data_IF_390971862820
#
_entry.id   IF_390971862820
#
_cell.length_a   1.000
_cell.length_b   1.000
_cell.length_c   1.000
_cell.angle_alpha   90.00
_cell.angle_beta   90.00
_cell.angle_gamma   90.00
#
_symmetry.space_group_name_H-M   'P 1'
#
loop_
_entity.id
_entity.type
_entity.pdbx_description
1 polymer ?
#
# COMPACT_ATOMS: atom_id res chain seq x y z
N UNK A 1 19.88 10.97 -15.78
CA UNK A 1 18.80 9.82 -15.26
C UNK A 1 18.55 10.82 -13.46
N UNK A 2 17.64 10.46 -12.97
CA UNK A 2 17.27 11.54 -11.53
C UNK A 2 17.69 10.14 -11.02
N UNK A 3 18.94 10.70 -10.12
CA UNK A 3 19.26 9.30 -8.95
C UNK A 3 18.60 9.72 -7.51
N UNK A 4 18.36 8.70 -6.72
CA UNK A 4 17.55 9.05 -5.11
C UNK A 4 16.59 9.18 -5.19
N UNK A 5 15.24 8.98 -6.38
CA UNK A 5 13.83 9.65 -6.55
C UNK A 5 12.96 8.47 -4.97
N UNK A 6 13.11 9.42 -3.84
CA UNK A 6 12.85 8.14 -2.91
C UNK A 6 10.97 8.28 -2.85
N UNK A 7 10.60 8.85 -3.84
CA UNK A 7 9.14 9.17 -3.66
C UNK A 7 8.00 9.23 -5.29
N UNK A 8 7.23 9.30 -5.62
CA UNK A 8 6.47 8.94 -6.84
C UNK A 8 5.51 11.07 -6.47
N UNK A 9 5.80 11.34 -7.97
CA UNK A 9 5.15 12.64 -8.36
C UNK A 9 3.53 12.98 -7.99
N UNK A 10 2.98 11.57 -8.55
CA UNK A 10 1.10 11.20 -8.34
C UNK A 10 1.00 12.68 -9.81
N UNK A 11 1.50 13.02 -10.23
CA UNK A 11 1.54 14.10 -11.17
C UNK A 11 1.09 15.38 -10.30
N UNK A 12 1.65 16.04 -9.35
CA UNK A 12 1.44 17.00 -8.43
C UNK A 12 2.45 17.67 -8.07
N UNK A 13 2.05 18.85 -8.16
CA UNK A 13 3.44 19.85 -7.22
C UNK A 13 3.73 19.75 -6.15
N UNK A 14 4.84 19.97 -5.43
CA UNK A 14 5.15 19.45 -3.99
C UNK A 14 3.84 19.67 -2.82
N UNK A 15 3.25 21.12 -2.84
CA UNK A 15 2.40 21.23 -2.11
C UNK A 15 1.45 20.38 -1.99
N UNK A 16 1.12 20.30 -3.59
CA UNK A 16 -0.42 19.58 -3.67
C UNK A 16 0.00 18.06 -3.36
N UNK A 17 0.77 17.50 -3.37
CA UNK A 17 1.20 16.39 -3.62
C UNK A 17 1.07 15.62 -1.63
N UNK A 18 2.25 17.01 -0.80
CA UNK A 18 1.68 16.57 0.62
C UNK A 18 0.61 16.90 1.08
N UNK A 19 -0.48 18.08 0.79
CA UNK A 19 -1.86 18.17 1.05
C UNK A 19 -2.65 17.12 0.64
N UNK A 20 -2.12 15.87 -0.47
CA UNK A 20 -2.98 14.99 -0.48
C UNK A 20 -3.42 13.92 0.31
N UNK A 21 -1.77 13.69 0.69
CA UNK A 21 -1.15 12.56 1.76
C UNK A 21 -1.95 12.85 3.21
N UNK A 22 -1.45 14.28 3.41
CA UNK A 22 -2.03 14.46 5.21
C UNK A 22 -3.53 14.28 4.60
N UNK A 23 -4.31 14.96 3.76
CA UNK A 23 -5.88 14.26 3.64
C UNK A 23 -5.67 13.24 3.93
N UNK A 24 -5.33 11.94 2.79
CA UNK A 24 -5.30 10.94 3.02
C UNK A 24 -5.12 9.78 4.30
N UNK A 25 -3.78 10.67 4.71
CA UNK A 25 -3.32 9.57 6.18
C UNK A 25 -4.55 10.47 7.52
N UNK A 26 -5.39 11.35 7.38
CA UNK A 26 -5.91 11.77 8.16
C UNK A 26 -7.28 10.86 7.87
N UNK A 27 -7.68 10.84 6.82
CA UNK A 27 -9.02 9.50 6.64
C UNK A 27 -8.77 8.29 6.88
N UNK A 28 -7.82 7.86 6.97
CA UNK A 28 -7.25 6.27 7.02
C UNK A 28 -7.37 6.27 8.23
N UNK A 29 -6.78 7.13 9.27
CA UNK A 29 -6.83 7.39 10.68
C UNK A 29 -8.54 7.28 11.73
N UNK A 30 -8.72 8.48 10.86
CA UNK A 30 -10.56 8.61 11.21
C UNK A 30 -11.33 7.84 10.65
N UNK A 31 -11.11 6.85 9.89
CA UNK A 31 -12.34 5.65 9.23
C UNK A 31 -12.84 5.20 10.10
N UNK A 32 -13.77 4.76 10.55
CA UNK A 32 -14.45 3.69 11.15
C UNK A 32 -13.81 2.24 11.03
N UNK A 33 -13.54 2.18 10.01
CA UNK A 33 -12.94 0.31 9.65
C UNK A 33 -11.87 0.61 9.43
N UNK A 34 -10.91 1.52 9.47
CA UNK A 34 -9.68 1.92 9.68
C UNK A 34 -8.77 1.10 8.04
N UNK A 35 -9.67 1.89 7.07
CA UNK A 35 -9.42 1.34 6.09
C UNK A 35 -9.67 2.30 5.12
N UNK A 36 -9.28 2.33 3.72
CA UNK A 36 -10.08 3.61 2.34
C UNK A 36 -9.27 3.31 1.31
N UNK A 37 -10.18 3.15 0.54
CA UNK A 37 -10.44 2.89 -0.99
C UNK A 37 -9.46 3.88 -2.06
N UNK A 38 -8.51 3.46 -2.63
CA UNK A 38 -7.89 4.40 -3.41
C UNK A 38 -6.60 3.71 -4.57
N UNK A 39 -6.29 4.79 -5.21
CA UNK A 39 -5.61 4.06 -6.81
C UNK A 39 -4.36 3.49 -5.91
N UNK A 40 -3.57 2.05 -6.39
CA UNK A 40 -2.26 1.48 -6.12
C UNK A 40 -1.19 2.22 -5.97
N UNK A 41 -0.96 3.34 -7.02
CA UNK A 41 0.18 4.20 -6.91
C UNK A 41 0.05 5.15 -5.70
N UNK A 42 -1.04 5.90 -4.97
CA UNK A 42 -1.75 6.80 -4.00
C UNK A 42 -1.55 5.65 -2.99
N UNK A 43 -1.41 4.52 -2.29
CA UNK A 43 -1.65 3.44 -1.30
C UNK A 43 0.02 3.52 -1.05
N UNK A 44 0.43 3.60 -2.15
CA UNK A 44 2.14 2.92 -2.15
C UNK A 44 2.86 4.02 -1.57
N UNK A 45 2.42 5.30 -1.84
CA UNK A 45 2.93 6.87 -1.70
C UNK A 45 2.40 6.54 0.49
N UNK A 46 0.82 6.51 0.21
CA UNK A 46 0.93 6.78 1.55
C UNK A 46 1.33 5.69 2.86
N UNK A 47 1.87 4.63 2.21
CA UNK A 47 1.73 3.51 3.49
C UNK A 47 3.70 4.21 4.19
N UNK A 48 4.57 4.54 3.09
CA UNK A 48 5.55 4.65 4.04
C UNK A 48 5.46 6.24 4.59
N UNK A 49 4.61 7.28 4.28
CA UNK A 49 4.03 8.11 4.92
C UNK A 49 3.36 8.14 6.43
N UNK A 50 1.84 7.30 6.92
CA UNK A 50 1.57 7.03 8.18
C UNK A 50 2.59 5.83 9.02
N UNK A 51 3.68 5.32 8.02
CA UNK A 51 4.23 4.53 8.72
C UNK A 51 5.37 5.15 9.70
N UNK A 52 5.61 6.02 9.23
CA UNK A 52 6.79 7.22 10.29
C UNK A 52 5.44 7.78 11.11
N UNK A 53 4.12 8.20 10.74
CA UNK A 53 3.60 8.52 11.65
C UNK A 53 3.44 7.95 13.34
N UNK A 54 2.92 6.66 12.82
CA UNK A 54 2.93 6.05 13.52
C UNK A 54 3.86 5.18 14.86
N UNK A 55 5.13 5.35 13.73
CA UNK A 55 6.27 4.67 14.25
C UNK A 55 6.78 5.79 15.47
N UNK A 56 6.48 7.28 15.22
CA UNK A 56 6.58 8.58 16.16
C UNK A 56 5.82 8.44 17.41
N UNK A 57 4.15 7.95 16.86
CA UNK A 57 3.51 7.69 18.49
C UNK A 57 4.19 6.40 19.22
N UNK A 58 4.69 5.14 18.56
CA UNK A 58 5.20 4.01 19.05
C UNK A 58 6.17 4.44 20.45
N UNK A 59 7.62 5.41 19.79
CA UNK A 59 8.81 5.89 20.52
C UNK A 59 7.93 6.31 21.22
N UNK A 60 7.10 7.47 21.92
CA UNK A 60 6.13 8.00 22.94
C UNK A 60 5.74 7.36 24.62
N UNK A 61 5.21 6.36 23.64
CA UNK A 61 4.93 5.10 24.77
C UNK A 61 6.10 4.45 25.60
N UNK A 62 7.26 4.27 24.95
CA UNK A 62 8.19 3.49 25.52
C UNK A 62 9.07 4.80 26.46
N UNK A 63 8.50 5.94 26.25
CA UNK A 63 9.30 7.03 27.13
C UNK A 63 8.93 7.01 28.86
N UNK A 64 9.54 7.13 29.84
CA UNK A 64 9.67 6.89 30.98
C UNK A 64 10.99 8.45 31.62
N UNK A 65 10.20 8.44 32.91
CA UNK A 65 11.32 9.47 33.63
C UNK A 65 10.82 10.53 33.02
N UNK A 66 11.67 11.68 33.89
CA UNK A 66 11.64 12.79 34.43
C UNK A 66 11.81 13.48 32.78
N UNK A 67 12.36 13.21 31.96
CA UNK A 67 12.72 13.90 30.60
C UNK A 67 11.18 13.55 29.56
N UNK A 68 11.08 12.26 29.61
CA UNK A 68 9.96 11.55 28.86
C UNK A 68 8.74 12.41 28.70
N UNK A 69 8.20 13.22 29.64
CA UNK A 69 7.02 14.35 29.45
C UNK A 69 7.49 15.47 28.64
N UNK A 70 8.76 15.59 28.23
CA UNK A 70 8.92 16.68 26.99
C UNK A 70 9.37 15.98 25.45
N UNK A 71 10.12 14.80 26.13
CA UNK A 71 10.31 14.18 24.55
C UNK A 71 9.24 13.52 24.04
N UNK A 72 7.74 13.34 24.74
CA UNK A 72 6.77 12.89 24.35
C UNK A 72 5.60 13.61 23.11
N UNK A 73 5.96 15.08 24.47
CA UNK A 73 5.10 16.36 23.77
C UNK A 73 6.19 16.62 21.82
N UNK A 74 7.65 16.40 22.19
CA UNK A 74 8.29 16.92 20.83
C UNK A 74 8.15 16.11 19.96
N UNK A 75 7.73 14.51 20.07
CA UNK A 75 7.26 13.32 19.12
C UNK A 75 5.86 13.64 18.68
N UNK A 76 5.31 14.04 19.85
CA UNK A 76 3.60 14.56 19.28
C UNK A 76 3.71 15.94 18.28
N UNK A 77 4.64 16.80 18.19
CA UNK A 77 4.76 18.36 17.67
C UNK A 77 5.62 18.00 16.18
N UNK A 78 6.27 16.77 16.26
CA UNK A 78 6.60 16.15 14.80
C UNK A 78 5.41 15.49 14.22
N UNK A 79 4.83 14.46 14.60
CA UNK A 79 3.99 13.65 14.08
C UNK A 79 2.83 14.49 13.76
N UNK A 80 2.37 16.35 14.06
CA UNK A 80 1.45 17.10 13.74
C UNK A 80 2.17 17.32 12.38
N UNK A 81 3.28 17.22 11.67
CA UNK A 81 3.38 17.82 10.66
C UNK A 81 3.11 16.74 9.40
N UNK A 82 2.73 15.40 9.87
CA UNK A 82 2.00 14.55 9.31
C UNK A 82 0.29 14.92 8.86
N UNK A 83 -0.45 15.63 9.55
CA UNK A 83 -1.97 15.70 9.76
C UNK A 83 -1.71 17.74 9.58
N UNK A 84 -3.09 18.06 8.94
CA UNK A 84 -3.12 19.58 9.05
C UNK A 84 -3.26 19.62 10.08
N UNK A 85 -3.03 20.98 10.14
CA UNK A 85 -2.72 22.11 11.02
C UNK A 85 -4.25 22.51 11.01
N UNK A 86 -5.04 22.30 12.50
CA UNK A 86 -6.17 23.18 12.76
C UNK A 86 -6.20 24.30 12.57
N UNK A 87 -7.43 25.01 11.83
CA UNK A 87 -7.62 26.21 12.20
C UNK A 87 -7.92 27.17 13.53
N UNK A 88 -6.47 27.82 13.74
CA UNK A 88 -6.52 28.46 15.04
C UNK A 88 -7.40 29.70 15.93
N UNK A 89 -8.33 29.86 14.57
CA UNK A 89 -9.04 31.59 14.97
C UNK A 89 -10.32 30.97 14.14
N UNK A 90 -10.74 30.43 14.88
CA UNK A 90 -12.53 30.67 15.34
C UNK A 90 -13.49 29.79 16.26
N UNK A 91 -14.51 30.82 16.60
CA UNK A 91 -15.50 30.72 17.64
C UNK A 91 -15.94 29.08 17.91
N UNK A 92 -16.37 28.88 18.95
CA UNK A 92 -17.30 27.38 19.23
C UNK A 92 -18.44 28.10 18.83
N UNK A 93 -19.00 27.57 17.57
CA UNK A 93 -20.55 27.65 17.68
C UNK A 93 -20.84 26.34 17.50
N UNK A 94 -21.59 26.27 18.84
CA UNK A 94 -23.03 24.95 19.00
C UNK A 94 -23.32 24.59 17.80
N UNK A 95 -22.90 23.22 17.81
CA UNK A 95 -23.57 23.00 16.46
C UNK A 95 -25.20 22.41 16.33
N UNK A 96 -25.82 22.86 15.04
CA UNK A 96 -27.36 22.76 15.22
C UNK A 96 -27.68 21.26 15.49
N UNK A 97 -28.67 21.55 16.64
CA UNK A 97 -29.15 19.65 17.26
C UNK A 97 -28.50 19.05 17.97
N UNK A 98 -27.96 19.65 18.99
CA UNK A 98 -27.54 18.77 20.31
C UNK A 98 -26.66 17.37 20.13
N UNK A 99 -26.13 17.22 19.19
CA UNK A 99 -24.93 16.90 19.14
C UNK A 99 -23.12 17.85 18.82
N UNK A 100 -22.56 16.87 20.02
CA UNK A 100 -21.13 17.84 19.99
C UNK A 100 -20.96 17.77 18.53
N UNK A 101 -20.29 18.69 18.05
CA UNK A 101 -19.46 18.68 16.90
C UNK A 101 -18.14 17.77 17.07
N UNK A 102 -17.93 16.91 16.03
CA UNK A 102 -16.71 16.09 16.54
C UNK A 102 -15.62 17.21 15.94
N UNK A 103 -14.67 17.44 16.84
CA UNK A 103 -13.88 18.49 16.71
C UNK A 103 -13.27 18.87 15.36
N UNK A 104 -13.66 19.78 14.56
CA UNK A 104 -14.07 19.81 13.37
C UNK A 104 -12.36 20.23 12.68
N UNK A 105 -11.53 19.54 13.37
CA UNK A 105 -9.92 19.50 12.60
C UNK A 105 -9.24 17.70 12.93
N UNK A 106 -10.25 17.22 11.64
CA UNK A 106 -9.58 15.95 11.46
C UNK A 106 -8.06 15.45 11.59
N UNK A 107 -7.44 16.16 10.82
CA UNK A 107 -6.26 16.00 11.97
C UNK A 107 -5.86 15.99 12.89
N UNK A 108 -6.23 16.87 13.78
CA UNK A 108 -5.91 17.34 15.76
C UNK A 108 -6.67 16.23 16.25
N UNK A 109 -8.53 15.72 15.26
CA UNK A 109 -8.41 14.05 15.82
C UNK A 109 -7.83 12.99 15.61
N UNK A 110 -7.52 13.00 14.24
CA UNK A 110 -6.11 12.34 14.38
C UNK A 110 -5.31 11.78 14.67
N UNK A 111 -4.71 12.77 15.11
CA UNK A 111 -3.69 13.04 16.28
C UNK A 111 -3.37 12.89 17.33
N UNK A 112 -4.76 13.09 17.47
CA UNK A 112 -4.97 12.27 19.49
C UNK A 112 -5.00 10.70 19.20
N UNK A 113 -5.84 10.13 18.32
CA UNK A 113 -6.34 9.24 18.05
C UNK A 113 -5.15 8.07 17.54
N UNK A 114 -3.84 8.78 17.02
CA UNK A 114 -2.91 8.17 16.55
C UNK A 114 -2.21 8.06 18.16
N UNK A 115 -2.01 8.75 18.83
CA UNK A 115 -1.24 8.82 20.59
C UNK A 115 -1.66 8.18 21.56
N UNK A 116 -3.30 8.35 21.36
CA UNK A 116 -3.97 7.44 21.91
C UNK A 116 -4.08 6.03 22.54
N UNK A 117 -4.48 5.91 21.25
CA UNK A 117 -4.89 4.50 20.40
C UNK A 117 -4.12 3.53 19.76
N UNK A 118 -3.50 3.94 18.81
CA UNK A 118 -2.61 3.34 17.80
C UNK A 118 -1.40 3.19 18.36
N UNK A 119 -0.92 3.86 18.92
CA UNK A 119 0.11 4.17 20.12
C UNK A 119 0.92 3.28 20.90
N UNK A 120 0.02 2.31 21.52
CA UNK A 120 -0.63 1.38 22.55
C UNK A 120 -0.66 0.17 21.50
N UNK A 121 -1.50 0.27 20.77
CA UNK A 121 -1.47 -1.00 19.59
C UNK A 121 -0.86 -1.64 19.33
N UNK A 122 0.09 -0.61 18.70
CA UNK A 122 1.56 -1.31 17.71
C UNK A 122 2.76 -0.80 18.54
N UNK A 123 2.60 -0.52 19.97
CA UNK A 123 4.12 -0.53 20.55
C UNK A 123 4.84 -1.48 20.21
N UNK A 124 4.51 -3.02 20.46
CA UNK A 124 5.20 -4.29 20.60
C UNK A 124 5.26 -4.37 19.30
N UNK A 125 5.35 -4.26 18.20
CA UNK A 125 4.85 -4.39 16.39
C UNK A 125 6.33 -3.42 15.88
N UNK A 126 7.50 -3.99 15.31
CA UNK A 126 8.20 -3.86 14.51
C UNK A 126 8.24 -3.19 13.19
N UNK A 127 6.99 -2.30 12.97
CA UNK A 127 6.84 -1.67 11.05
C UNK A 127 5.57 -2.67 10.64
N UNK A 128 5.26 -2.53 9.66
CA UNK A 128 4.18 -2.35 9.16
C UNK A 128 3.13 -2.80 9.49
N UNK A 129 2.57 -1.73 9.82
CA UNK A 129 1.22 -0.74 10.53
C UNK A 129 0.07 -1.04 9.21
N UNK A 130 0.59 -1.21 7.78
CA UNK A 130 -0.75 -0.93 7.19
C UNK A 130 -0.29 -1.93 5.77
N UNK A 131 -1.53 -2.45 5.63
CA UNK A 131 -1.58 -3.30 4.65
C UNK A 131 -2.41 -2.84 3.17
N UNK A 132 -2.19 -3.06 2.18
CA UNK A 132 -2.37 -2.56 1.08
C UNK A 132 -2.76 -3.98 0.13
N UNK A 133 -4.39 -4.08 -0.31
CA UNK A 133 -4.88 -5.23 -0.98
C UNK A 133 -5.57 -4.33 -2.24
N UNK A 134 -4.93 -5.21 -3.11
CA UNK A 134 -5.74 -4.88 -4.88
C UNK A 134 -6.82 -5.50 -4.85
N UNK A 135 -7.55 -4.27 -5.35
CA UNK A 135 -9.30 -4.62 -5.85
C UNK A 135 -9.33 -4.84 -7.62
N UNK A 136 -8.23 -4.60 -8.27
CA UNK A 136 -8.35 -4.67 -9.42
C UNK A 136 -8.48 -2.94 -9.90
N UNK A 137 -9.46 -3.05 -11.32
CA UNK A 137 -9.42 -1.99 -11.96
C UNK A 137 -10.31 -1.09 -12.11
N UNK A 138 -10.14 0.29 -12.02
CA UNK A 138 -11.32 1.00 -11.94
C UNK A 138 -12.21 1.20 -13.78
N UNK A 139 -13.73 1.24 -13.34
CA UNK A 139 -14.28 1.48 -14.69
C UNK A 139 -14.19 2.98 -15.29
N UNK A 140 -14.00 3.12 -16.71
CA UNK A 140 -13.76 4.47 -17.06
C UNK A 140 -12.21 4.40 -17.23
N UNK A 141 -11.35 4.88 -16.09
CA UNK A 141 -10.11 5.22 -16.24
C UNK A 141 -9.24 4.27 -16.39
N UNK A 142 -9.52 2.84 -15.79
CA UNK A 142 -8.62 1.61 -16.17
C UNK A 142 -7.57 2.06 -14.84
N UNK A 143 -7.78 3.06 -13.68
CA UNK A 143 -7.31 2.83 -12.67
C UNK A 143 -7.09 1.41 -11.74
N UNK A 144 -5.89 0.97 -11.59
CA UNK A 144 -5.30 -0.19 -10.53
C UNK A 144 -6.31 0.81 -9.03
N UNK A 145 -6.74 -0.20 -8.56
CA UNK A 145 -7.03 0.59 -7.36
C UNK A 145 -6.87 -0.48 -6.08
N UNK A 146 -6.64 -0.28 -5.14
CA UNK A 146 -6.47 -0.79 -3.38
C UNK A 146 -6.83 -0.28 -2.17
N UNK A 147 -7.24 -1.47 -1.63
CA UNK A 147 -7.62 -0.93 -0.11
C UNK A 147 -6.29 -0.78 0.29
N UNK A 148 -5.93 0.03 1.82
CA UNK A 148 -5.36 0.99 2.53
C UNK A 148 -6.00 0.51 3.50
N UNK A 149 -5.38 -0.59 4.56
CA UNK A 149 -5.97 -0.75 5.88
C UNK A 149 -4.42 -0.46 6.87
N UNK A 150 -4.83 -0.59 8.21
CA UNK A 150 -4.34 -0.72 9.47
C UNK A 150 -4.48 -1.98 9.78
N UNK A 151 -3.43 -2.69 10.37
CA UNK A 151 -3.32 -4.19 10.61
C UNK A 151 -3.76 -3.84 12.35
N UNK A 152 -4.42 -5.55 12.66
CA UNK A 152 -5.18 -5.44 13.99
C UNK A 152 -6.44 -4.51 14.34
N UNK A 153 -6.57 -4.63 12.94
CA UNK A 153 -7.95 -3.77 13.22
C UNK A 153 -9.23 -4.96 13.60
N UNK A 154 -10.46 -3.80 14.06
CA UNK A 154 -11.03 -4.90 14.94
C UNK A 154 -12.32 -5.92 14.28
N UNK A 155 -12.08 -5.49 12.85
CA UNK A 155 -12.45 -6.27 11.70
C UNK A 155 -12.27 -7.57 11.53
N UNK A 156 -10.61 -7.48 11.59
CA UNK A 156 -9.31 -8.30 11.33
C UNK A 156 -9.61 -9.35 12.90
N UNK A 157 -9.92 -8.93 13.94
CA UNK A 157 -9.69 -9.29 15.24
C UNK A 157 -11.23 -10.45 15.07
N UNK A 158 -12.25 -9.52 14.56
CA UNK A 158 -13.71 -9.97 14.77
C UNK A 158 -13.81 -11.48 13.62
N UNK A 159 -12.90 -11.81 12.70
CA UNK A 159 -12.53 -12.43 11.22
C UNK A 159 -11.68 -13.54 12.10
N UNK A 160 -10.81 -13.54 12.98
CA UNK A 160 -10.09 -14.31 13.44
C UNK A 160 -10.86 -15.22 14.56
N UNK A 161 -12.01 -14.41 15.13
CA UNK A 161 -12.54 -15.17 16.17
C UNK A 161 -13.36 -16.06 15.80
N UNK A 162 -14.17 -15.40 14.64
CA UNK A 162 -15.47 -16.09 14.47
C UNK A 162 -14.68 -17.71 12.87
N UNK A 163 -13.44 -17.55 12.82
CA UNK A 163 -13.07 -18.67 11.88
C UNK A 163 -12.91 -19.95 12.36
N UNK A 164 -13.60 -21.24 12.14
CA UNK A 164 -13.35 -22.42 12.52
C UNK A 164 -11.76 -22.88 12.61
N UNK A 165 -11.34 -22.92 13.85
CA UNK A 165 -9.56 -23.06 13.80
C UNK A 165 -9.62 -24.29 12.47
N UNK A 166 -8.48 -23.91 11.45
CA UNK A 166 -7.64 -24.50 10.41
C UNK A 166 -6.76 -25.57 10.91
N UNK A 167 -6.95 -27.04 10.93
CA UNK A 167 -6.49 -27.81 11.60
C UNK A 167 -5.19 -27.65 10.50
N UNK A 168 -3.99 -27.07 11.43
CA UNK A 168 -2.68 -27.11 11.24
C UNK A 168 -2.34 -28.59 10.53
N UNK A 169 -2.24 -28.97 9.56
CA UNK A 169 -1.80 -30.24 9.38
C UNK A 169 -0.49 -30.62 9.60
N UNK A 170 -0.05 -31.62 10.71
CA UNK A 170 1.19 -31.77 11.43
C UNK A 170 1.84 -32.74 10.50
N UNK A 171 1.91 -32.30 8.72
CA UNK A 171 2.75 -32.72 8.14
C UNK A 171 4.49 -32.75 8.51
N UNK A 172 4.62 -34.08 9.37
CA UNK A 172 5.79 -34.98 9.70
C UNK A 172 5.99 -35.21 8.23
N UNK A 173 7.26 -33.90 7.97
CA UNK A 173 7.94 -34.51 6.69
C UNK A 173 9.24 -35.33 7.28
N UNK A 174 9.25 -36.15 7.60
CA UNK A 174 10.84 -36.76 8.30
C UNK A 174 11.66 -37.14 6.60
N UNK A 175 12.65 -36.55 6.67
CA UNK A 175 13.90 -36.68 6.53
C UNK A 175 14.90 -36.70 7.42
N UNK A 176 15.67 -38.17 7.30
CA UNK A 176 16.31 -38.75 8.24
C UNK A 176 17.82 -37.81 8.18
N UNK A 177 18.50 -38.05 9.53
CA UNK A 177 19.59 -37.87 9.87
C UNK A 177 20.34 -38.05 8.86
N UNK A 178 21.58 -37.35 8.39
CA UNK A 178 23.27 -37.73 7.97
C UNK A 178 23.56 -36.21 8.75
N UNK A 179 24.28 -36.50 9.93
CA UNK A 179 25.70 -35.65 10.32
C UNK A 179 26.65 -36.24 10.25
N UNK A 180 27.78 -35.12 10.36
CA UNK A 180 29.29 -35.51 10.52
C UNK A 180 29.86 -34.76 9.17
N UNK A 181 30.73 -33.87 9.20
CA UNK A 181 31.73 -33.01 10.32
C UNK A 181 32.84 -31.97 9.40
N UNK A 182 32.60 -30.78 10.22
CA UNK A 182 33.60 -30.43 10.23
C UNK A 182 33.89 -28.80 10.24
N UNK A 183 34.24 -28.01 11.63
CA UNK A 183 34.29 -26.69 11.85
C UNK A 183 36.12 -26.81 11.16
N UNK A 184 36.16 -25.04 11.14
CA UNK A 184 37.66 -24.94 10.80
C UNK A 184 38.51 -24.73 9.51
N UNK A 185 38.36 -23.87 9.00
CA UNK A 185 39.48 -22.85 8.72
C UNK A 185 39.03 -21.42 8.02
N UNK A 186 39.75 -20.83 8.56
CA UNK A 186 39.43 -19.40 8.73
C UNK A 186 40.33 -18.90 7.20
N UNK A 187 39.78 -17.84 6.36
CA UNK A 187 41.04 -16.78 5.87
C UNK A 187 41.54 -16.74 4.36
N UNK A 188 40.83 -16.65 3.52
CA UNK A 188 42.17 -15.65 2.48
C UNK A 188 40.77 -14.94 1.87
N UNK A 189 40.96 -13.64 1.79
CA UNK A 189 39.99 -12.72 0.61
C UNK A 189 41.04 -13.16 -0.54
N UNK A 190 40.55 -13.14 -1.40
CA UNK A 190 40.77 -12.38 -3.22
C UNK A 190 39.43 -12.98 -4.05
N UNK A 191 39.59 -10.93 -4.68
CA UNK A 191 38.15 -11.02 -5.63
C UNK A 191 38.83 -12.13 -6.97
N UNK A 192 37.67 -12.23 -7.56
CA UNK A 192 37.62 -12.57 -8.75
C UNK A 192 36.32 -12.18 -9.46
N UNK A 193 36.27 -11.06 -10.54
CA UNK A 193 35.52 -10.56 -11.16
C UNK A 193 35.29 -11.55 -11.62
N UNK A 194 34.40 -12.20 -12.26
CA UNK A 194 34.49 -13.10 -13.42
C UNK A 194 33.60 -12.32 -14.91
N UNK A 195 33.91 -11.67 -15.82
CA UNK A 195 33.53 -11.41 -17.02
C UNK A 195 32.47 -12.22 -17.14
N UNK A 196 31.10 -12.23 -17.36
CA UNK A 196 30.57 -12.90 -18.32
C UNK A 196 29.97 -12.32 -19.67
N UNK A 197 30.80 -12.64 -20.51
CA UNK A 197 30.46 -12.28 -21.98
C UNK A 197 29.11 -12.97 -22.55
N UNK A 198 28.61 -12.25 -22.85
CA UNK A 198 26.81 -12.97 -23.18
C UNK A 198 26.97 -12.62 -25.08
N UNK A 199 27.57 -13.93 -25.62
CA UNK A 199 27.41 -14.53 -26.94
C UNK A 199 25.58 -14.55 -27.24
N UNK A 200 25.71 -13.77 -28.08
CA UNK A 200 24.34 -13.63 -28.75
C UNK A 200 24.20 -14.71 -29.64
N UNK A 201 23.35 -16.13 -29.96
CA UNK A 201 23.57 -16.66 -30.66
C UNK A 201 22.68 -16.09 -32.04
N UNK A 202 23.30 -15.61 -32.92
CA UNK A 202 22.70 -15.06 -34.69
C UNK A 202 21.50 -16.09 -34.99
N UNK A 203 20.42 -15.37 -34.64
CA UNK A 203 19.45 -16.22 -35.72
C UNK A 203 19.09 -15.28 -37.30
N UNK A 204 19.97 -16.16 -37.77
CA UNK A 204 19.89 -15.30 -39.84
C UNK A 204 18.71 -15.64 -40.02
N UNK A 205 18.25 -14.38 -40.60
CA UNK A 205 17.15 -14.25 -41.22
C UNK A 205 17.08 -14.90 -42.40
N UNK A 206 16.40 -16.04 -43.16
CA UNK A 206 15.72 -16.09 -44.22
C UNK A 206 14.47 -15.98 -44.48
N UNK A 207 14.61 -15.28 -45.45
CA UNK A 207 13.04 -14.49 -46.42
C UNK A 207 12.44 -15.78 -47.00
N UNK A 208 11.09 -15.94 -46.78
CA UNK A 208 10.58 -16.81 -47.12
C UNK A 208 9.27 -15.45 -47.18
N UNK A 209 8.71 -15.10 -49.22
CA UNK A 209 8.04 -14.07 -49.04
C UNK A 209 6.74 -14.78 -49.49
N UNK A 210 5.96 -14.91 -48.82
CA UNK A 210 4.16 -15.38 -49.12
C UNK A 210 3.04 -14.69 -49.39
N UNK A 211 2.83 -14.31 -51.22
CA UNK A 211 1.97 -13.21 -51.40
C UNK A 211 0.48 -13.86 -50.70
N UNK A 212 -0.36 -13.12 -50.64
CA UNK A 212 -1.81 -13.17 -50.11
C UNK A 212 -2.80 -13.90 -51.27
N UNK A 213 -3.12 -15.30 -50.67
CA UNK A 213 -3.83 -16.00 -51.91
C UNK A 213 -5.35 -15.05 -51.32
N UNK A 214 -5.69 -14.61 -52.71
CA UNK A 214 -6.83 -13.93 -53.50
C UNK A 214 -7.71 -14.88 -54.44
N UNK A 215 -8.53 -15.58 -54.03
CA UNK A 215 -9.25 -15.60 -54.48
C UNK A 215 -10.56 -15.21 -55.20
N UNK A 216 -10.80 -15.33 -56.44
CA UNK A 216 -11.92 -14.75 -57.23
C UNK A 216 -12.69 -15.42 -57.76
N UNK A 217 -14.15 -15.27 -57.24
CA UNK A 217 -15.14 -15.71 -58.57
C UNK A 217 -15.20 -16.86 -59.37
N UNK A 218 -16.45 -17.15 -59.54
CA UNK A 218 -17.65 -17.44 -60.68
C UNK A 218 -18.37 -18.68 -59.96
N UNK A 219 -19.55 -18.82 -60.17
CA UNK A 219 -20.61 -18.08 -60.87
C UNK A 219 -21.87 -18.47 -61.13
N UNK A 220 -22.90 -17.81 -61.51
CA UNK A 220 -24.13 -18.09 -61.69
C UNK A 220 -25.26 -19.06 -60.80
N UNK A 221 -26.37 -18.29 -60.76
CA UNK A 221 -27.39 -17.78 -61.39
C UNK A 221 -29.44 -17.86 -60.20
N UNK A 222 -29.76 -16.97 -61.14
CA UNK A 222 -31.07 -16.79 -60.40
C UNK A 222 -31.69 -16.36 -59.08
N UNK A 223 -32.99 -15.51 -59.12
CA UNK A 223 -33.71 -15.05 -59.66
C UNK A 223 -35.03 -15.47 -59.44
N UNK A 224 -35.96 -14.79 -58.16
CA UNK A 224 -37.39 -14.93 -58.04
C UNK A 224 -37.32 -13.95 -57.15
N UNK A 225 -37.95 -13.84 -55.63
CA UNK A 225 -39.62 -12.83 -56.14
C UNK A 225 -39.98 -12.12 -55.48
N UNK A 226 -40.76 -11.12 -55.50
CA UNK A 226 -41.65 -10.53 -54.82
C UNK A 226 -42.29 -10.92 -53.43
N UNK A 227 -42.57 -10.40 -52.41
CA UNK A 227 -43.67 -10.62 -51.00
C UNK A 227 -44.24 -9.90 -50.52
N UNK A 228 -44.41 -9.00 -50.64
CA UNK A 228 -45.08 -7.84 -49.81
C UNK A 228 -46.33 -8.64 -48.95
N UNK A 229 -46.83 -8.16 -47.94
CA UNK A 229 -48.08 -8.53 -46.58
C UNK A 229 -47.68 -8.79 -45.20
N UNK A 230 -47.74 -8.76 -44.12
CA UNK A 230 -48.63 -7.68 -43.77
C UNK A 230 -48.67 -6.83 -42.94
#
# INVERSE_FOLDING_TARGET
MRHLKAHRKLGRTTEHRLSMLRNLATSLINARDERIVTTLPKAKELRSFVERAITLSCHAQGLEGDTGAAQSLHLRRQAASFFHAGNRQQTPLNGRRGRPRLPRTAGVSALKRLFDELGERYKNRQGGYTRIIKLGRRDGDNAELAIIELVDNAREVAGTTNRPAKSVGTGKRQTARASESRAAESGRRAGHKADRTYEKPETTAERGRGEPVTDEQESTTAGEGQGEKT
#
